data_IF_384524070916
#
_entry.id   IF_384524070916
#
_cell.length_a   1.000
_cell.length_b   1.000
_cell.length_c   1.000
_cell.angle_alpha   90.00
_cell.angle_beta   90.00
_cell.angle_gamma   90.00
#
_symmetry.space_group_name_H-M   'P 1'
#
loop_
_entity.id
_entity.type
_entity.pdbx_description
1 polymer ?
#
# COMPACT_ATOMS: atom_id res chain seq x y z
N UNK A 1 -6.31 -7.68 -14.23
CA UNK A 1 -5.04 -7.59 -14.20
C UNK A 1 -4.31 -8.39 -12.87
N UNK A 2 -3.50 -9.00 -12.60
CA UNK A 2 -3.55 -9.63 -10.94
C UNK A 2 -1.95 -9.15 -10.74
N UNK A 3 -2.06 -8.03 -9.40
CA UNK A 3 -0.48 -7.76 -9.49
C UNK A 3 0.08 -9.11 -8.71
N UNK A 4 1.37 -9.06 -9.49
CA UNK A 4 2.15 -10.08 -8.98
C UNK A 4 2.86 -9.03 -7.92
N UNK A 5 2.22 -9.73 -6.71
CA UNK A 5 3.56 -9.31 -5.83
C UNK A 5 3.99 -10.47 -4.65
N UNK A 6 4.65 -11.39 -5.42
CA UNK A 6 5.46 -12.54 -5.40
C UNK A 6 6.75 -11.71 -5.06
N UNK A 7 7.55 -11.67 -4.03
CA UNK A 7 9.29 -10.93 -3.95
C UNK A 7 9.63 -12.34 -3.61
N UNK A 8 10.09 -12.66 -4.26
CA UNK A 8 10.94 -13.93 -4.34
C UNK A 8 12.20 -13.52 -4.53
N UNK A 9 12.83 -12.72 -3.81
CA UNK A 9 14.36 -12.30 -3.76
C UNK A 9 15.08 -13.87 -3.48
N UNK A 10 16.79 -13.51 -4.07
CA UNK A 10 17.89 -14.29 -3.80
C UNK A 10 18.07 -14.48 -1.98
N UNK A 11 18.36 -15.44 -1.44
CA UNK A 11 18.77 -15.44 -0.21
C UNK A 11 19.95 -14.52 0.45
N UNK A 12 19.45 -13.53 1.33
CA UNK A 12 20.70 -12.67 1.56
C UNK A 12 21.32 -13.10 2.51
N UNK A 13 23.01 -12.45 2.38
CA UNK A 13 24.00 -13.44 2.36
C UNK A 13 24.32 -13.16 4.10
N UNK A 14 24.35 -14.07 5.29
CA UNK A 14 24.33 -13.82 5.84
C UNK A 14 23.65 -14.34 6.85
N UNK A 15 22.32 -14.77 6.19
CA UNK A 15 21.10 -15.41 7.04
C UNK A 15 21.31 -17.08 6.90
N UNK A 16 21.75 -17.54 6.14
CA UNK A 16 22.01 -18.85 5.58
C UNK A 16 21.31 -20.05 6.65
N UNK A 17 21.76 -19.92 8.12
CA UNK A 17 20.92 -20.66 9.25
C UNK A 17 19.39 -20.33 9.22
N UNK A 18 18.90 -19.46 9.13
CA UNK A 18 17.96 -19.02 9.00
C UNK A 18 16.58 -19.86 8.21
N UNK A 19 15.74 -19.88 8.32
CA UNK A 19 14.17 -20.04 8.00
C UNK A 19 13.74 -18.97 6.66
N UNK A 20 13.77 -20.00 5.30
CA UNK A 20 13.33 -19.01 4.68
C UNK A 20 11.47 -18.61 4.34
N UNK A 21 11.31 -17.14 4.66
CA UNK A 21 9.95 -16.97 4.90
C UNK A 21 10.00 -16.52 3.55
N UNK A 22 8.33 -16.87 2.42
CA UNK A 22 7.70 -16.52 1.68
C UNK A 22 6.23 -15.80 2.16
N UNK A 23 5.60 -14.93 1.85
CA UNK A 23 4.67 -13.57 2.71
C UNK A 23 4.00 -13.59 0.94
N UNK A 24 2.83 -13.69 1.23
CA UNK A 24 1.85 -13.13 0.25
C UNK A 24 0.61 -12.49 0.70
N UNK A 25 -0.14 -11.26 0.65
CA UNK A 25 -1.44 -10.89 0.64
C UNK A 25 -2.12 -11.28 0.17
N UNK A 26 -3.26 -11.37 0.47
CA UNK A 26 -4.87 -11.86 -0.16
C UNK A 26 -5.87 -10.60 0.94
N UNK A 27 -6.67 -10.40 -0.56
CA UNK A 27 -7.70 -9.04 -0.35
C UNK A 27 -9.23 -9.46 -1.14
N UNK A 28 -8.63 -10.74 -1.85
CA UNK A 28 -9.92 -11.16 -2.33
C UNK A 28 -10.09 -12.88 -2.00
N UNK A 29 -10.75 -13.20 -2.49
CA UNK A 29 -11.13 -14.95 -2.26
C UNK A 29 -10.67 -15.64 -3.78
N UNK A 30 -9.09 -15.80 -3.61
CA UNK A 30 -8.79 -16.74 -4.65
C UNK A 30 -8.90 -18.35 -4.70
N UNK A 31 -9.84 -19.16 -5.55
CA UNK A 31 -10.04 -20.54 -4.76
C UNK A 31 -8.69 -21.20 -5.91
N UNK A 32 -7.75 -20.94 -6.23
CA UNK A 32 -6.39 -22.05 -7.16
C UNK A 32 -5.45 -21.35 -6.00
N UNK A 33 -5.57 -20.15 -4.94
CA UNK A 33 -4.50 -19.63 -4.22
C UNK A 33 -3.08 -20.24 -3.64
N UNK A 34 -3.68 -21.84 -3.16
CA UNK A 34 -2.78 -22.73 -2.43
C UNK A 34 -1.75 -23.60 -3.52
N UNK A 35 -2.59 -23.95 -4.72
CA UNK A 35 -2.01 -24.56 -5.97
C UNK A 35 -1.07 -23.53 -6.83
N UNK A 36 -1.16 -22.57 -6.69
CA UNK A 36 -0.14 -21.38 -6.94
C UNK A 36 0.80 -21.20 -6.64
N UNK A 37 0.35 -21.15 -5.15
CA UNK A 37 1.50 -20.20 -4.00
C UNK A 37 2.87 -21.17 -3.52
N UNK A 38 1.90 -22.77 -3.37
CA UNK A 38 2.85 -23.29 -3.02
C UNK A 38 3.86 -23.89 -4.23
N UNK A 39 3.05 -24.14 -5.73
CA UNK A 39 3.93 -24.06 -6.95
C UNK A 39 5.18 -23.20 -6.95
N UNK A 40 4.86 -22.15 -7.02
CA UNK A 40 5.85 -20.85 -6.87
C UNK A 40 6.90 -21.25 -6.22
N UNK A 41 6.63 -21.61 -4.60
CA UNK A 41 7.83 -21.89 -3.44
C UNK A 41 8.70 -22.72 -4.15
N UNK A 42 7.64 -24.35 -4.87
CA UNK A 42 8.86 -24.86 -5.29
C UNK A 42 9.70 -25.27 -6.39
N UNK A 43 9.31 -24.27 -7.38
CA UNK A 43 9.46 -23.38 -8.50
C UNK A 43 10.96 -23.00 -7.89
N UNK A 44 10.71 -21.95 -6.74
CA UNK A 44 12.06 -21.28 -5.98
C UNK A 44 12.84 -21.82 -5.73
N UNK A 45 12.75 -23.09 -4.82
CA UNK A 45 14.20 -24.23 -4.38
C UNK A 45 14.38 -24.85 -5.70
N UNK A 46 13.81 -25.42 -6.55
CA UNK A 46 14.46 -25.95 -7.80
C UNK A 46 15.55 -24.48 -8.80
N UNK A 47 15.50 -23.57 -8.75
CA UNK A 47 15.88 -22.62 -8.98
C UNK A 47 16.61 -21.98 -8.68
N UNK A 48 16.60 -21.52 -7.38
CA UNK A 48 18.08 -20.75 -6.77
C UNK A 48 18.66 -22.22 -5.81
N UNK A 49 18.26 -23.31 -5.07
CA UNK A 49 18.71 -24.24 -4.07
C UNK A 49 19.16 -23.36 -2.80
N UNK A 50 18.72 -22.78 -2.37
CA UNK A 50 18.84 -21.83 -1.78
C UNK A 50 19.61 -23.01 0.07
N UNK A 51 20.94 -22.57 0.52
CA UNK A 51 21.19 -23.24 1.63
C UNK A 51 20.24 -23.19 2.88
N UNK A 52 19.30 -22.62 2.99
CA UNK A 52 18.55 -22.46 4.39
C UNK A 52 17.33 -23.89 4.35
N UNK A 53 17.60 -24.46 5.80
CA UNK A 53 17.30 -25.51 6.16
C UNK A 53 15.69 -26.07 6.82
N UNK A 54 14.99 -24.72 6.82
CA UNK A 54 13.67 -24.48 6.60
C UNK A 54 12.47 -23.55 6.31
N UNK A 55 11.84 -23.27 5.92
CA UNK A 55 10.95 -22.59 5.17
C UNK A 55 9.26 -22.42 5.93
N UNK A 56 8.92 -21.38 5.33
CA UNK A 56 7.26 -20.35 5.88
C UNK A 56 7.08 -19.98 5.06
N UNK A 57 5.03 -20.46 4.96
CA UNK A 57 4.55 -19.74 3.73
C UNK A 57 3.78 -18.81 4.92
N UNK A 58 3.90 -17.64 4.70
CA UNK A 58 2.75 -17.04 5.44
C UNK A 58 1.99 -16.32 4.37
N UNK A 59 0.54 -16.75 4.80
CA UNK A 59 -0.33 -15.62 3.86
C UNK A 59 -0.73 -14.86 5.08
N UNK A 60 -1.06 -13.27 4.48
CA UNK A 60 -1.99 -12.56 4.98
C UNK A 60 -2.85 -12.07 4.60
N UNK A 61 -3.73 -12.52 4.90
CA UNK A 61 -5.41 -11.64 5.03
C UNK A 61 -5.57 -10.65 5.25
N UNK A 62 -6.38 -9.86 4.65
CA UNK A 62 -7.21 -8.59 5.08
C UNK A 62 -8.45 -8.78 6.00
N UNK A 63 -8.96 -10.04 5.64
CA UNK A 63 -10.39 -10.73 5.95
C UNK A 63 -10.32 -11.78 5.90
N UNK A 64 -10.69 -12.80 7.24
CA UNK A 64 -10.89 -14.31 7.31
C UNK A 64 -11.76 -14.61 6.30
N UNK A 65 -12.89 -13.59 6.05
CA UNK A 65 -14.00 -14.35 4.71
C UNK A 65 -13.24 -14.59 3.25
N UNK A 66 -11.98 -13.85 3.03
CA UNK A 66 -11.23 -14.19 1.76
C UNK A 66 -10.37 -15.53 2.14
N UNK A 67 -9.87 -16.52 2.77
CA UNK A 67 -9.61 -17.37 2.93
C UNK A 67 -9.74 -18.61 2.39
N UNK A 68 -9.18 -18.86 1.20
CA UNK A 68 -9.87 -20.30 0.81
C UNK A 68 -9.35 -21.47 1.64
N UNK A 69 -9.84 -22.51 2.08
CA UNK A 69 -9.26 -23.75 2.58
C UNK A 69 -8.10 -24.39 1.87
N UNK A 70 -6.68 -25.08 2.38
CA UNK A 70 -6.19 -25.56 1.53
C UNK A 70 -6.35 -27.17 1.23
N UNK A 71 -6.43 -27.12 -0.01
CA UNK A 71 -6.63 -28.74 -0.23
C UNK A 71 -6.13 -29.53 0.54
N UNK A 72 -6.71 -30.83 1.47
CA UNK A 72 -5.95 -31.73 2.19
C UNK A 72 -4.95 -32.62 1.34
N UNK A 73 -4.72 -32.44 0.39
CA UNK A 73 -3.49 -33.22 -0.28
C UNK A 73 -2.16 -32.29 0.31
N UNK A 74 -1.99 -30.93 0.70
CA UNK A 74 -0.82 -29.77 1.35
C UNK A 74 -1.24 -30.00 2.70
N UNK A 75 -2.06 -30.95 3.44
CA UNK A 75 -1.98 -31.19 5.06
C UNK A 75 -0.61 -30.84 5.52
N UNK A 76 0.55 -31.89 4.97
CA UNK A 76 1.95 -31.69 5.97
C UNK A 76 2.75 -30.56 5.99
N UNK A 77 2.32 -30.21 4.62
CA UNK A 77 2.98 -28.66 4.64
C UNK A 77 2.30 -27.40 4.84
N UNK A 78 0.85 -27.42 5.52
CA UNK A 78 -0.31 -26.79 6.21
C UNK A 78 0.63 -26.62 7.89
N UNK A 79 0.63 -27.94 8.35
CA UNK A 79 0.63 -28.41 9.42
C UNK A 79 2.26 -27.73 9.88
N UNK A 80 3.13 -27.81 9.17
CA UNK A 80 4.28 -27.36 9.60
C UNK A 80 4.88 -26.38 8.88
N UNK A 81 4.78 -25.91 7.86
CA UNK A 81 5.01 -24.22 7.38
C UNK A 81 4.42 -23.69 6.88
N UNK A 82 2.95 -23.60 6.76
CA UNK A 82 1.80 -22.46 6.58
C UNK A 82 1.60 -21.80 7.91
N UNK A 83 1.49 -20.40 7.92
CA UNK A 83 1.40 -19.62 8.74
C UNK A 83 -0.29 -18.41 8.16
N UNK A 84 -1.17 -18.64 8.34
CA UNK A 84 -2.30 -17.27 8.26
C UNK A 84 -1.96 -16.08 9.36
N UNK A 85 -2.01 -15.19 8.80
CA UNK A 85 -2.35 -14.02 9.19
C UNK A 85 -3.45 -13.17 9.09
N UNK A 86 -4.50 -13.12 10.15
CA UNK A 86 -5.81 -12.36 9.62
C UNK A 86 -5.77 -10.82 10.07
N UNK A 87 -5.15 -9.81 9.53
CA UNK A 87 -5.33 -8.58 9.75
C UNK A 87 -6.41 -7.96 10.42
N UNK A 88 -7.66 -8.12 9.79
CA UNK A 88 -8.82 -7.91 11.03
C UNK A 88 -9.20 -8.25 12.56
N UNK A 89 -7.80 -9.23 12.31
CA UNK A 89 -8.44 -10.04 14.30
C UNK A 89 -6.73 -9.79 14.96
N UNK A 90 -6.33 -8.84 14.57
CA UNK A 90 -4.81 -8.65 15.17
C UNK A 90 -4.77 -7.95 16.31
N UNK A 91 -6.19 -7.09 16.79
CA UNK A 91 -6.77 -6.70 18.11
C UNK A 91 -6.74 -7.88 19.27
N UNK A 92 -6.17 -9.08 19.41
CA UNK A 92 -6.36 -9.66 19.96
C UNK A 92 -4.75 -9.47 20.72
N UNK A 93 -3.62 -9.27 19.86
CA UNK A 93 -2.95 -9.47 20.31
C UNK A 93 -2.39 -8.13 20.99
N UNK A 94 -2.10 -8.16 22.21
CA UNK A 94 -2.08 -6.48 23.10
C UNK A 94 -0.61 -6.76 22.86
N UNK A 95 0.34 -6.17 22.25
CA UNK A 95 1.64 -5.51 22.00
C UNK A 95 1.57 -4.45 21.04
N UNK A 96 1.66 -3.53 21.75
CA UNK A 96 2.23 -1.87 20.99
C UNK A 96 3.23 -1.93 19.98
N UNK A 97 3.30 -2.79 18.96
CA UNK A 97 3.94 -2.50 17.48
C UNK A 97 3.69 -1.97 16.54
N UNK A 98 4.43 -0.99 16.37
CA UNK A 98 3.78 0.23 15.22
C UNK A 98 4.03 -0.81 13.71
N UNK A 99 4.64 -1.88 13.53
CA UNK A 99 3.84 -2.57 12.31
C UNK A 99 3.05 -3.35 12.27
N UNK A 100 2.54 -3.82 13.21
CA UNK A 100 0.87 -4.35 13.44
C UNK A 100 -0.36 -3.18 13.06
N UNK A 101 -0.02 -1.92 14.17
CA UNK A 101 -1.10 -0.90 14.22
C UNK A 101 -0.85 -0.72 12.57
N UNK A 102 0.37 -0.53 11.57
CA UNK A 102 0.33 0.03 10.81
C UNK A 102 -0.50 -0.99 9.40
N UNK A 103 -0.42 -2.33 9.68
CA UNK A 103 -1.26 -3.15 9.38
C UNK A 103 -2.55 -3.45 9.33
N UNK A 104 -2.85 -2.91 10.50
CA UNK A 104 -4.60 -2.52 10.78
C UNK A 104 -5.43 -1.34 10.38
N UNK A 105 -4.26 -0.47 10.03
CA UNK A 105 -4.82 1.05 9.21
C UNK A 105 -5.47 -0.01 7.61
N UNK A 106 -4.90 -1.13 7.34
CA UNK A 106 -5.48 -1.30 6.40
C UNK A 106 -7.31 -1.63 6.19
N UNK A 107 -7.84 -2.23 7.53
CA UNK A 107 -8.89 -3.26 7.34
C UNK A 107 -9.88 -2.29 8.26
N UNK A 108 -9.78 -1.57 9.42
CA UNK A 108 -10.07 -1.28 10.45
C UNK A 108 -11.26 0.05 9.12
N UNK A 109 -12.19 0.30 10.04
CA UNK A 109 -13.44 0.91 10.01
C UNK A 109 -12.83 2.35 10.04
N UNK A 110 -13.52 3.22 8.60
CA UNK A 110 -12.74 4.98 8.41
C UNK A 110 -12.80 5.78 9.89
N UNK A 111 -13.80 5.32 10.64
CA UNK A 111 -13.83 6.36 12.08
C UNK A 111 -13.19 5.42 12.89
N UNK A 112 -12.31 4.23 12.93
CA UNK A 112 -11.19 4.56 13.81
C UNK A 112 -9.74 4.30 13.21
N UNK A 113 -9.37 3.99 12.02
CA UNK A 113 -8.22 4.13 10.96
C UNK A 113 -8.01 5.50 11.18
N UNK A 114 -8.50 6.62 11.50
CA UNK A 114 -7.95 7.98 11.67
C UNK A 114 -7.09 8.27 13.29
N UNK A 115 -8.07 7.44 14.53
CA UNK A 115 -7.23 8.03 15.42
C UNK A 115 -5.71 6.84 16.17
N UNK A 116 -6.02 5.58 15.31
CA UNK A 116 -5.29 4.49 15.30
C UNK A 116 -3.96 5.53 14.62
N UNK A 117 -4.12 6.06 13.13
CA UNK A 117 -2.74 6.72 12.15
C UNK A 117 -2.41 7.73 12.99
N UNK A 118 -3.54 8.46 13.89
CA UNK A 118 -2.55 9.69 14.87
C UNK A 118 -2.04 8.85 15.67
N UNK A 119 -1.76 7.75 16.37
CA UNK A 119 -1.45 6.78 17.49
C UNK A 119 0.25 6.60 16.68
N UNK A 120 0.16 6.25 15.71
CA UNK A 120 1.17 5.16 14.93
C UNK A 120 2.17 6.40 14.52
N UNK A 121 1.20 7.48 14.47
CA UNK A 121 2.37 8.68 14.14
C UNK A 121 3.19 8.76 14.93
N UNK A 122 2.63 9.22 15.98
CA UNK A 122 3.28 9.58 17.39
C UNK A 122 4.37 8.51 17.98
N UNK A 123 3.69 7.21 17.56
CA UNK A 123 4.65 6.36 18.59
C UNK A 123 6.03 6.29 17.14
N UNK A 124 5.63 6.38 15.52
CA UNK A 124 6.98 6.51 14.65
C UNK A 124 7.55 7.45 15.43
N UNK A 125 7.50 8.63 15.71
CA UNK A 125 8.14 9.62 16.32
C UNK A 125 8.89 9.29 17.26
N UNK A 126 8.73 8.10 18.39
CA UNK A 126 9.09 7.89 19.81
C UNK A 126 10.12 7.00 19.31
N UNK A 127 9.48 6.02 18.36
CA UNK A 127 10.43 4.74 18.17
C UNK A 127 12.10 5.01 17.34
N UNK A 128 11.78 6.40 16.47
CA UNK A 128 12.94 6.16 15.64
C UNK A 128 13.10 7.16 15.77
N UNK A 129 14.88 7.32 16.19
CA UNK A 129 15.78 7.98 16.79
C UNK A 129 16.34 8.86 15.16
N UNK A 130 15.99 7.69 14.17
CA UNK A 130 16.90 8.09 12.54
C UNK A 130 15.69 9.50 12.37
N UNK A 131 15.96 10.10 12.37
CA UNK A 131 14.69 11.34 11.20
C UNK A 131 14.31 10.75 9.69
N UNK A 132 15.37 10.40 8.96
CA UNK A 132 14.59 9.81 7.56
C UNK A 132 13.86 8.83 7.33
N UNK A 133 14.36 7.96 8.23
CA UNK A 133 13.46 6.97 8.66
C UNK A 133 12.03 6.62 9.31
N UNK A 134 12.67 7.67 10.32
CA UNK A 134 10.96 8.60 11.15
C UNK A 134 9.64 8.88 9.95
N UNK A 135 10.66 9.81 9.10
CA UNK A 135 10.11 10.69 8.08
C UNK A 135 9.10 10.03 6.71
N UNK A 136 9.80 8.71 6.50
CA UNK A 136 9.43 7.43 5.59
C UNK A 136 8.39 6.74 6.48
N UNK A 137 8.49 6.48 7.25
CA UNK A 137 7.57 6.09 8.31
C UNK A 137 6.15 6.11 8.19
N UNK A 138 5.74 7.65 8.49
CA UNK A 138 5.36 8.23 8.69
C UNK A 138 4.20 9.11 7.18
N UNK A 139 5.39 9.49 6.64
CA UNK A 139 4.96 9.20 4.85
C UNK A 139 4.03 7.78 4.22
N UNK A 140 4.59 6.67 4.90
CA UNK A 140 3.73 5.62 4.45
C UNK A 140 2.08 5.52 5.12
N UNK A 141 2.24 5.74 6.52
CA UNK A 141 0.94 5.70 7.34
C UNK A 141 0.00 6.51 6.49
N UNK A 142 0.78 7.97 6.14
CA UNK A 142 -0.03 8.84 5.83
C UNK A 142 -0.42 8.67 4.31
N UNK A 143 0.03 7.77 3.46
CA UNK A 143 -0.17 7.13 1.82
C UNK A 143 -1.48 6.29 2.31
N UNK A 144 -1.55 5.02 3.41
CA UNK A 144 -2.82 4.47 3.85
C UNK A 144 -3.85 5.17 3.96
N UNK A 145 -3.93 6.36 4.96
CA UNK A 145 -5.25 6.92 5.24
C UNK A 145 -5.51 7.64 3.82
N UNK A 146 -4.88 8.02 3.18
CA UNK A 146 -5.27 8.80 1.63
C UNK A 146 -5.90 7.82 0.94
N UNK A 147 -5.05 6.95 0.52
CA UNK A 147 -6.37 6.14 0.17
C UNK A 147 -7.38 5.05 0.69
N UNK A 148 -7.37 5.21 2.21
CA UNK A 148 -8.63 4.87 2.53
C UNK A 148 -9.68 5.90 2.54
N UNK A 149 -9.44 7.34 2.63
CA UNK A 149 -10.41 7.95 2.32
C UNK A 149 -10.24 9.11 1.08
N UNK A 150 -10.48 8.38 -0.13
CA UNK A 150 -10.28 9.02 -1.90
C UNK A 150 -10.76 9.97 -1.87
N UNK A 151 -12.41 10.29 -0.86
CA UNK A 151 -12.80 11.76 -1.17
C UNK A 151 -12.20 13.03 -0.40
N UNK A 152 -11.03 12.71 0.21
CA UNK A 152 -10.80 13.98 1.07
C UNK A 152 -9.35 14.42 0.28
N UNK A 153 -9.50 15.74 0.20
CA UNK A 153 -8.34 16.64 -0.15
C UNK A 153 -7.03 16.03 0.78
N UNK A 154 -5.40 16.24 0.38
CA UNK A 154 -4.43 16.38 1.22
C UNK A 154 -4.80 17.39 2.30
N UNK A 155 -5.23 18.36 2.83
CA UNK A 155 -5.44 19.56 3.67
C UNK A 155 -6.17 19.18 4.74
N UNK A 156 -7.13 18.02 4.25
CA UNK A 156 -8.31 17.29 5.05
C UNK A 156 -7.61 16.39 5.55
N UNK A 157 -6.74 15.84 5.04
CA UNK A 157 -6.51 14.52 5.77
C UNK A 157 -5.15 15.02 6.60
N UNK A 158 -4.34 16.11 6.12
CA UNK A 158 -3.41 17.15 7.62
C UNK A 158 -4.24 17.26 8.75
N UNK A 159 -5.22 18.06 8.14
CA UNK A 159 -5.84 19.04 9.35
C UNK A 159 -7.20 17.12 10.34
N UNK A 160 -7.26 16.42 9.71
CA UNK A 160 -7.74 15.28 10.58
C UNK A 160 -6.53 14.54 11.41
N UNK A 161 -5.42 14.15 10.82
CA UNK A 161 -4.48 13.66 11.47
C UNK A 161 -3.82 14.69 12.50
N UNK A 162 -3.95 16.06 12.17
CA UNK A 162 -3.56 16.87 13.52
C UNK A 162 -1.67 16.99 13.08
N UNK A 163 -1.45 16.92 11.77
CA UNK A 163 -0.48 17.25 11.40
C UNK A 163 0.19 18.43 10.63
N UNK A 164 1.18 19.28 11.01
CA UNK A 164 1.50 20.25 10.22
C UNK A 164 2.86 20.21 9.43
N UNK A 165 2.63 18.26 8.96
CA UNK A 165 4.41 17.96 8.58
C UNK A 165 4.19 17.03 7.03
N UNK A 166 2.71 17.12 6.77
CA UNK A 166 2.15 16.66 5.05
C UNK A 166 3.47 16.89 4.04
N UNK A 167 3.28 18.30 3.91
CA UNK A 167 4.22 18.97 3.52
C UNK A 167 5.72 18.46 3.37
N UNK A 168 6.52 18.12 4.01
CA UNK A 168 7.75 17.93 4.05
C UNK A 168 7.90 16.17 3.40
N UNK A 169 7.06 15.86 2.55
CA UNK A 169 6.97 14.29 2.41
C UNK A 169 7.15 14.24 0.99
N UNK A 170 8.21 13.09 0.28
CA UNK A 170 8.09 12.92 -0.95
C UNK A 170 6.28 12.41 -1.81
N UNK A 171 5.58 11.57 -0.75
CA UNK A 171 4.57 11.58 -1.27
C UNK A 171 3.43 12.59 -1.49
N UNK A 172 3.37 13.91 -0.70
CA UNK A 172 2.95 15.05 -0.63
C UNK A 172 3.30 15.62 -1.98
N UNK A 173 4.82 15.88 -2.43
CA UNK A 173 5.11 16.28 -3.43
C UNK A 173 4.59 15.54 -5.11
N UNK A 174 4.77 14.25 -4.57
CA UNK A 174 3.98 13.04 -5.67
C UNK A 174 2.61 13.15 -5.65
N UNK A 175 1.88 13.38 -5.11
CA UNK A 175 0.43 13.64 -5.10
C UNK A 175 0.20 15.30 -5.69
N UNK A 176 0.91 15.95 -5.17
CA UNK A 176 0.52 17.37 -5.76
C UNK A 176 0.98 17.77 -7.12
N UNK A 177 2.06 17.11 -7.49
CA UNK A 177 2.14 16.77 -8.74
C UNK A 177 1.46 16.47 -9.97
N UNK A 178 0.85 15.21 -8.88
CA UNK A 178 -0.26 14.79 -9.75
C UNK A 178 -1.33 15.19 -10.16
N UNK A 179 -2.22 15.44 -9.17
CA UNK A 179 -3.18 15.98 -8.79
C UNK A 179 -3.27 17.94 -9.17
N UNK A 180 -2.37 18.63 -9.51
CA UNK A 180 -2.19 19.76 -9.81
C UNK A 180 -2.58 19.81 -11.29
N UNK A 181 -1.81 19.42 -12.02
CA UNK A 181 -2.67 19.42 -13.37
C UNK A 181 -3.86 19.15 -13.96
N UNK A 182 -4.28 17.70 -12.96
CA UNK A 182 -5.51 17.42 -13.24
C UNK A 182 -6.77 18.19 -12.62
N UNK A 183 -6.54 18.58 -11.17
CA UNK A 183 -7.72 19.98 -10.90
C UNK A 183 -7.37 21.39 -11.69
N UNK A 184 -6.56 21.62 -12.02
CA UNK A 184 -6.55 22.74 -13.17
C UNK A 184 -7.02 22.51 -14.40
N UNK A 185 -6.89 21.23 -14.95
CA UNK A 185 -7.42 20.80 -16.34
C UNK A 185 -9.49 21.10 -16.17
N UNK A 186 -9.71 20.93 -15.03
CA UNK A 186 -11.18 20.46 -14.79
C UNK A 186 -11.54 22.21 -14.92
N UNK A 187 -10.73 23.07 -15.16
CA UNK A 187 -10.95 24.66 -15.42
C UNK A 187 -10.81 25.03 -16.67
N UNK A 188 -10.74 24.27 -17.75
CA UNK A 188 -10.05 24.16 -19.06
C UNK A 188 -11.54 24.73 -19.89
N UNK A 189 -12.37 23.86 -19.63
CA UNK A 189 -13.92 23.91 -20.20
C UNK A 189 -14.13 25.07 -20.22
N UNK A 190 -14.68 25.54 -18.78
CA UNK A 190 -15.47 26.95 -18.58
C UNK A 190 -14.12 28.32 -19.06
N UNK A 191 -12.70 27.61 -19.67
CA UNK A 191 -12.16 28.73 -19.86
C UNK A 191 -12.54 28.97 -21.33
N UNK A 192 -12.89 27.62 -21.96
CA UNK A 192 -13.28 27.96 -23.50
C UNK A 192 -14.66 28.51 -23.95
N UNK A 193 -15.48 28.25 -22.68
CA UNK A 193 -17.00 28.74 -22.93
C UNK A 193 -16.88 29.79 -22.64
N UNK A 194 -15.91 30.93 -21.91
CA UNK A 194 -15.47 32.32 -21.90
C UNK A 194 -14.48 32.88 -23.15
N UNK A 195 -14.34 31.76 -24.38
CA UNK A 195 -14.17 32.15 -25.34
C UNK A 195 -12.49 32.11 -25.24
N UNK A 196 -12.00 32.04 -24.27
CA UNK A 196 -10.18 31.77 -24.64
C UNK A 196 -9.81 30.55 -25.74
N UNK A 197 -8.79 31.23 -26.06
CA UNK A 197 -8.12 30.13 -26.72
C UNK A 197 -7.23 29.18 -26.48
N UNK A 198 -7.51 27.85 -26.65
CA UNK A 198 -5.96 26.90 -26.07
C UNK A 198 -4.86 27.25 -25.33
N UNK A 199 -4.28 28.34 -26.20
CA UNK A 199 -2.95 28.97 -26.36
C UNK A 199 -2.86 29.51 -24.46
N UNK A 200 -4.40 30.82 -24.63
CA UNK A 200 -4.34 31.53 -23.56
C UNK A 200 -4.75 30.48 -21.85
N UNK A 201 -5.61 29.48 -22.84
CA UNK A 201 -6.07 28.47 -21.64
C UNK A 201 -4.48 28.07 -20.80
N UNK A 202 -3.63 27.39 -21.59
CA UNK A 202 -2.07 27.09 -21.44
C UNK A 202 -1.62 28.34 -20.73
N UNK A 203 -1.56 29.28 -21.09
CA UNK A 203 -0.81 29.99 -20.10
C UNK A 203 -1.39 30.30 -18.94
N UNK A 204 -2.97 31.03 -18.70
CA UNK A 204 -3.84 30.79 -17.80
C UNK A 204 -3.53 29.64 -16.91
N UNK A 205 -3.61 28.68 -17.33
CA UNK A 205 -3.71 27.29 -16.13
C UNK A 205 -1.87 26.40 -15.96
N UNK A 206 -1.15 27.59 -16.74
CA UNK A 206 0.24 26.86 -16.62
C UNK A 206 0.87 25.60 -16.88
N UNK A 207 -0.11 25.27 -17.67
CA UNK A 207 -0.31 23.33 -18.50
C UNK A 207 0.15 23.69 -20.11
N UNK A 208 0.93 22.90 -20.32
CA UNK A 208 1.32 22.44 -21.49
C UNK A 208 0.16 22.40 -22.89
N UNK A 209 0.14 23.07 -23.88
CA UNK A 209 -0.96 23.37 -25.21
C UNK A 209 -1.29 21.53 -25.44
N UNK A 210 -0.78 20.53 -25.51
CA UNK A 210 -1.33 19.26 -25.92
C UNK A 210 -1.94 18.41 -24.23
N UNK A 211 -1.61 18.84 -23.33
CA UNK A 211 -2.33 17.97 -22.11
C UNK A 211 -3.78 18.85 -22.04
N UNK A 212 -3.79 20.09 -22.25
CA UNK A 212 -5.25 20.67 -22.29
C UNK A 212 -6.32 20.40 -24.09
N UNK A 213 -5.43 19.93 -25.25
CA UNK A 213 -6.04 19.72 -26.34
C UNK A 213 -6.29 18.47 -25.95
N UNK A 214 -5.83 17.09 -25.18
CA UNK A 214 -6.21 16.32 -25.27
C UNK A 214 -7.31 15.55 -24.03
N UNK A 215 -7.01 16.40 -23.25
CA UNK A 215 -8.42 17.01 -22.33
C UNK A 215 -9.71 17.14 -22.84
N UNK A 216 -9.50 18.34 -23.62
CA UNK A 216 -11.09 18.59 -24.10
C UNK A 216 -11.06 17.63 -25.55
N UNK A 217 -10.17 17.02 -26.06
CA UNK A 217 -10.80 16.16 -26.97
C UNK A 217 -11.82 14.87 -26.23
N UNK A 218 -10.70 14.35 -24.95
CA UNK A 218 -11.70 13.26 -24.66
C UNK A 218 -13.08 13.58 -23.52
N UNK A 219 -13.25 14.92 -23.63
CA UNK A 219 -14.83 15.54 -22.86
C UNK A 219 -15.89 16.04 -23.59
N UNK A 220 -15.13 15.81 -25.14
CA UNK A 220 -16.11 16.09 -26.33
C UNK A 220 -17.30 14.62 -26.92
#
# INVERSE_FOLDING_TARGET
MPLEFGLFDKPVKGFENEPLYFVELQTYKDEEFYERFFGEIFVYFRQYKPANSDWYAIVIYDKRIHETPPHPRYQALVEKHLRCIYLNELSTITEDSLAIGIAKLFVEAPTKATFLAQQLITQAREDFPDENLQKKVIAFIQAIVFYKFPNLTLEEIEAMLDLDAFKNTRLYESIVAKTEPETKLKLAPKCVEKGMSIQEIAEFLELDVEIIKKYLQEQS
#
